data_IF_320827379533
#
_entry.id   IF_320827379533
#
_cell.length_a   1.000
_cell.length_b   1.000
_cell.length_c   1.000
_cell.angle_alpha   90.00
_cell.angle_beta   90.00
_cell.angle_gamma   90.00
#
_symmetry.space_group_name_H-M   'P 1'
#
loop_
_entity.id
_entity.type
_entity.pdbx_description
1 polymer ?
#
# COMPACT_ATOMS: atom_id res chain seq x y z
N UNK A 1 11.64 19.87 -7.13
CA UNK A 1 10.82 19.96 -5.83
C UNK A 1 10.96 19.48 -4.63
N UNK A 2 11.66 18.67 -4.28
CA UNK A 2 12.39 18.73 -2.75
C UNK A 2 12.35 19.54 -1.73
N UNK A 3 12.30 20.37 -1.77
CA UNK A 3 12.24 21.43 -0.60
C UNK A 3 10.45 22.29 -0.34
N UNK A 4 9.77 21.87 -0.96
CA UNK A 4 8.52 21.67 -0.82
C UNK A 4 7.62 20.88 0.48
N UNK A 5 7.20 21.66 1.54
CA UNK A 5 6.41 20.72 2.84
C UNK A 5 6.02 19.55 2.74
N UNK A 6 5.45 19.54 1.54
CA UNK A 6 4.85 18.06 0.82
C UNK A 6 5.27 17.13 0.62
N UNK A 7 6.61 17.34 0.10
CA UNK A 7 7.49 16.36 -0.72
C UNK A 7 8.29 15.90 0.61
N UNK A 8 8.89 16.72 1.66
CA UNK A 8 9.46 16.48 2.76
C UNK A 8 8.34 15.87 3.64
N UNK A 9 7.37 15.69 3.95
CA UNK A 9 6.29 15.49 4.72
C UNK A 9 6.60 13.87 4.29
N UNK A 10 6.40 13.62 2.90
CA UNK A 10 6.58 12.21 2.44
C UNK A 10 7.53 11.87 2.73
N UNK A 11 8.30 12.15 2.25
CA UNK A 11 10.14 11.84 2.32
C UNK A 11 10.25 11.10 4.03
N UNK A 12 9.75 11.65 4.66
CA UNK A 12 9.92 11.77 5.96
C UNK A 12 9.33 10.66 6.70
N UNK A 13 7.96 10.35 6.01
CA UNK A 13 7.35 9.38 6.64
C UNK A 13 7.70 7.78 5.43
N UNK A 14 8.38 7.99 4.04
CA UNK A 14 8.85 6.96 3.66
C UNK A 14 10.61 6.28 4.13
N UNK A 15 11.04 7.49 4.75
CA UNK A 15 12.10 7.04 5.67
C UNK A 15 11.76 6.45 6.73
N UNK A 16 11.28 6.99 7.55
CA UNK A 16 10.22 6.31 8.89
C UNK A 16 10.02 4.93 8.72
N UNK A 17 9.01 4.79 7.68
CA UNK A 17 8.22 3.16 7.69
C UNK A 17 9.50 2.55 7.50
N UNK A 18 10.59 2.83 6.27
CA UNK A 18 11.32 1.94 5.66
C UNK A 18 12.19 1.40 6.84
N UNK A 19 12.30 2.41 8.08
CA UNK A 19 13.47 2.20 9.03
C UNK A 19 12.64 1.57 9.86
N UNK A 20 11.31 1.46 10.11
CA UNK A 20 10.42 0.46 10.75
C UNK A 20 10.02 -0.92 10.31
N UNK A 21 10.24 -0.83 9.33
CA UNK A 21 9.97 -2.29 8.51
C UNK A 21 11.44 -2.88 8.75
N UNK A 22 12.70 -2.45 8.34
CA UNK A 22 14.17 -2.83 8.34
C UNK A 22 14.37 -3.71 10.03
N UNK A 23 13.92 -3.37 10.89
CA UNK A 23 13.86 -3.66 12.10
C UNK A 23 13.02 -4.70 12.73
N UNK A 24 11.62 -4.67 12.19
CA UNK A 24 11.02 -5.99 12.38
C UNK A 24 10.74 -6.72 11.31
N UNK A 25 11.66 -6.55 10.06
CA UNK A 25 12.08 -7.50 9.15
C UNK A 25 13.08 -8.87 9.43
N UNK A 26 14.06 -7.98 10.75
CA UNK A 26 14.89 -8.92 11.50
C UNK A 26 14.33 -9.68 12.39
N UNK A 27 13.71 -9.48 13.18
CA UNK A 27 12.58 -10.32 14.23
C UNK A 27 12.12 -11.46 13.21
N UNK A 28 11.49 -10.76 11.98
CA UNK A 28 10.81 -11.80 11.49
C UNK A 28 11.41 -13.28 10.63
N UNK A 29 12.53 -12.28 9.95
CA UNK A 29 13.63 -13.58 9.80
C UNK A 29 13.73 -14.46 10.88
N UNK A 30 14.22 -13.79 12.20
CA UNK A 30 14.25 -15.13 13.18
C UNK A 30 13.19 -16.05 13.97
N UNK A 31 11.80 -14.89 13.23
CA UNK A 31 10.31 -16.07 13.73
C UNK A 31 10.28 -17.01 12.75
N UNK A 32 10.57 -16.99 11.86
CA UNK A 32 10.65 -17.33 10.72
C UNK A 32 11.50 -18.85 10.89
N UNK A 33 12.68 -18.97 10.94
CA UNK A 33 13.52 -19.60 11.13
C UNK A 33 13.61 -20.71 12.73
N UNK A 34 13.11 -20.05 13.73
CA UNK A 34 13.56 -20.50 14.92
C UNK A 34 12.48 -20.67 15.64
N UNK A 35 10.91 -20.04 15.69
CA UNK A 35 9.67 -20.54 16.02
C UNK A 35 9.16 -21.82 16.27
N UNK A 36 9.53 -22.16 17.75
CA UNK A 36 8.82 -23.21 18.42
C UNK A 36 8.12 -23.21 19.63
N UNK A 37 6.72 -23.00 19.06
CA UNK A 37 5.44 -22.92 20.32
C UNK A 37 5.84 -23.80 21.86
N UNK A 38 5.66 -25.39 21.27
CA UNK A 38 5.80 -26.54 22.07
C UNK A 38 7.41 -26.21 23.15
N UNK A 39 8.27 -25.21 22.95
CA UNK A 39 9.40 -25.29 23.40
C UNK A 39 9.80 -23.99 24.55
N UNK A 40 10.05 -24.31 25.75
CA UNK A 40 10.42 -23.43 26.63
C UNK A 40 11.85 -23.08 26.68
N UNK A 41 12.36 -22.85 26.00
CA UNK A 41 14.02 -22.75 25.84
C UNK A 41 14.10 -21.45 25.80
N UNK A 42 14.88 -20.21 26.86
CA UNK A 42 14.97 -18.78 26.46
C UNK A 42 14.77 -18.10 25.62
N UNK A 43 15.57 -18.69 24.84
CA UNK A 43 15.42 -17.96 23.35
C UNK A 43 14.71 -17.87 22.73
N UNK A 44 13.45 -18.91 22.87
CA UNK A 44 11.45 -18.83 22.91
C UNK A 44 11.01 -17.59 23.41
N UNK A 45 11.32 -17.83 24.81
CA UNK A 45 10.53 -16.60 25.74
C UNK A 45 11.19 -14.75 25.23
N UNK A 46 12.76 -15.29 25.01
CA UNK A 46 13.42 -13.83 23.83
C UNK A 46 12.38 -13.60 22.87
N UNK A 47 11.96 -14.24 22.13
CA UNK A 47 11.58 -14.44 20.77
C UNK A 47 10.32 -13.47 20.87
N UNK A 48 8.96 -14.08 21.96
CA UNK A 48 7.82 -14.04 21.94
C UNK A 48 8.13 -12.28 22.40
N UNK A 49 8.74 -12.08 23.24
CA UNK A 49 9.01 -10.64 23.48
C UNK A 49 9.43 -9.45 22.18
N UNK A 50 10.13 -10.05 21.46
CA UNK A 50 10.64 -9.41 20.42
C UNK A 50 9.06 -9.49 19.47
N UNK A 51 8.56 -10.33 19.84
CA UNK A 51 7.44 -10.16 18.48
C UNK A 51 6.23 -9.52 18.84
N UNK A 52 6.52 -9.35 20.18
CA UNK A 52 5.49 -8.31 20.56
C UNK A 52 5.92 -6.72 20.08
N UNK A 53 7.26 -6.54 20.25
CA UNK A 53 7.36 -5.14 19.45
C UNK A 53 7.52 -4.98 18.51
N UNK A 54 7.65 -6.09 17.74
CA UNK A 54 7.97 -5.97 16.31
C UNK A 54 6.72 -6.43 15.23
N UNK A 55 5.68 -6.48 16.10
CA UNK A 55 4.37 -6.77 15.53
C UNK A 55 4.09 -5.03 15.66
N UNK A 56 3.68 -3.96 16.99
CA UNK A 56 3.50 -3.33 16.95
C UNK A 56 4.60 -1.95 16.26
N UNK A 57 5.88 -2.12 15.89
CA UNK A 57 6.41 -1.54 15.04
C UNK A 57 5.62 -1.37 13.56
N UNK A 58 5.50 -2.68 13.21
CA UNK A 58 4.65 -2.67 11.75
C UNK A 58 3.45 -2.60 11.59
N UNK A 59 2.80 -2.55 12.87
CA UNK A 59 1.14 -1.86 12.52
C UNK A 59 1.41 -0.28 12.21
N UNK A 60 2.55 0.05 13.42
CA UNK A 60 2.55 2.12 13.06
C UNK A 60 2.79 2.07 11.56
N UNK A 61 3.61 1.53 11.29
CA UNK A 61 4.70 1.54 10.05
C UNK A 61 3.60 1.28 9.09
N UNK A 62 2.71 -0.07 8.61
CA UNK A 62 1.62 -0.01 7.83
C UNK A 62 0.68 1.46 7.81
N UNK A 63 -0.07 1.46 9.04
CA UNK A 63 -0.88 2.85 9.09
C UNK A 63 0.19 4.04 9.24
N UNK A 64 1.06 4.66 9.16
CA UNK A 64 1.80 6.07 8.33
C UNK A 64 1.57 5.49 6.97
N UNK A 65 1.91 4.53 6.18
CA UNK A 65 1.34 3.73 5.37
C UNK A 65 0.03 4.56 4.29
N UNK A 66 -0.46 4.03 4.73
CA UNK A 66 -2.34 4.36 4.66
C UNK A 66 -2.11 5.85 4.46
N UNK A 67 -1.60 6.40 6.14
CA UNK A 67 -1.70 8.03 5.95
C UNK A 67 -1.00 9.36 4.38
N UNK A 68 0.19 7.91 4.28
CA UNK A 68 1.09 8.61 2.97
C UNK A 68 0.38 8.61 1.86
N UNK A 69 -0.39 7.79 1.62
CA UNK A 69 -1.70 7.92 0.57
C UNK A 69 -2.11 8.82 0.19
N UNK A 70 -2.89 9.84 1.79
CA UNK A 70 -3.42 10.32 1.55
C UNK A 70 -3.02 11.87 1.58
N UNK A 71 -1.66 11.82 2.01
CA UNK A 71 -0.73 12.77 2.31
C UNK A 71 -0.54 12.88 0.07
N UNK A 72 -0.21 11.88 -0.48
CA UNK A 72 0.29 11.79 -1.53
C UNK A 72 -0.39 12.42 -2.41
N UNK A 73 -1.96 12.51 -2.35
CA UNK A 73 -3.02 12.83 -2.97
C UNK A 73 -3.20 14.17 -2.68
N UNK A 74 -3.42 14.68 -1.94
CA UNK A 74 -2.97 16.39 -0.78
C UNK A 74 -2.00 17.01 -2.11
N UNK A 75 -0.58 16.05 -1.41
CA UNK A 75 0.74 16.98 -2.77
C UNK A 75 0.48 17.13 -4.00
N UNK A 76 0.08 15.72 -4.81
CA UNK A 76 -0.18 16.02 -5.91
C UNK A 76 -1.38 17.25 -6.57
N UNK A 77 -2.34 17.54 -5.81
CA UNK A 77 -3.38 18.51 -6.07
C UNK A 77 -2.46 19.96 -5.84
N UNK A 78 -1.73 20.08 -5.02
CA UNK A 78 -0.77 21.22 -4.48
C UNK A 78 0.04 21.63 -5.73
N UNK A 79 0.62 20.45 -5.99
CA UNK A 79 1.85 20.72 -6.89
C UNK A 79 0.82 20.95 -8.37
N UNK A 80 -0.04 20.92 -8.50
CA UNK A 80 -1.26 21.40 -9.61
C UNK A 80 -0.67 23.04 -10.01
N UNK A 81 -0.72 23.60 -8.56
CA UNK A 81 -0.39 25.05 -8.79
C UNK A 81 0.46 25.17 -9.28
N UNK A 82 1.98 25.19 -9.15
CA UNK A 82 3.14 25.37 -9.46
C UNK A 82 3.70 24.38 -10.79
N UNK A 83 2.81 23.57 -11.60
CA UNK A 83 3.08 23.05 -12.66
C UNK A 83 2.41 23.98 -14.09
N UNK A 84 2.68 24.35 -15.02
CA UNK A 84 2.61 25.19 -16.28
C UNK A 84 1.39 24.41 -16.79
N UNK A 85 0.20 24.62 -16.97
CA UNK A 85 -1.08 23.96 -17.62
C UNK A 85 -1.61 22.68 -16.25
N UNK A 86 -1.14 22.31 -15.58
CA UNK A 86 -1.88 21.06 -14.26
C UNK A 86 -3.34 22.02 -13.66
N UNK A 87 -4.63 21.62 -14.10
CA UNK A 87 -5.65 22.30 -13.55
C UNK A 87 -6.32 21.30 -12.70
N UNK A 88 -5.57 20.26 -12.50
CA UNK A 88 -5.91 19.51 -10.81
C UNK A 88 -5.04 18.42 -10.65
N UNK A 89 -5.33 17.79 -9.63
CA UNK A 89 -4.29 16.59 -8.98
C UNK A 89 -3.74 15.86 -10.34
N UNK A 90 -4.35 15.06 -11.17
CA UNK A 90 -4.10 14.77 -12.51
C UNK A 90 -3.66 14.92 -13.27
N UNK A 91 -3.39 16.13 -13.83
CA UNK A 91 -2.06 16.97 -14.50
C UNK A 91 -1.09 16.57 -13.55
N UNK A 92 -0.37 17.27 -12.59
CA UNK A 92 0.44 16.81 -11.69
C UNK A 92 0.95 15.24 -11.29
N UNK A 93 0.06 14.12 -11.70
CA UNK A 93 0.71 12.86 -12.10
C UNK A 93 0.97 12.41 -13.33
N UNK A 94 0.13 13.07 -14.02
CA UNK A 94 0.73 12.79 -15.59
C UNK A 94 1.80 13.81 -16.40
N UNK A 95 2.30 14.56 -14.88
CA UNK A 95 3.29 15.00 -15.29
C UNK A 95 4.86 14.58 -15.52
N UNK A 96 4.58 13.03 -15.25
CA UNK A 96 5.77 12.41 -14.86
C UNK A 96 5.47 10.83 -15.39
N UNK A 97 6.24 10.22 -16.48
CA UNK A 97 5.30 8.62 -16.25
C UNK A 97 5.52 7.58 -14.61
N UNK A 98 6.35 8.27 -14.00
CA UNK A 98 6.07 7.80 -12.67
C UNK A 98 5.33 8.16 -11.85
N UNK A 99 4.12 9.11 -11.93
CA UNK A 99 2.85 9.44 -11.15
C UNK A 99 1.86 8.90 -10.75
N UNK A 100 1.09 7.92 -12.40
CA UNK A 100 0.33 6.88 -12.22
C UNK A 100 0.50 5.71 -11.48
N UNK A 101 1.83 4.86 -11.79
CA UNK A 101 2.09 4.32 -11.56
C UNK A 101 2.07 3.93 -9.41
N UNK A 102 2.99 5.43 -9.36
CA UNK A 102 3.40 5.91 -8.11
C UNK A 102 1.67 5.51 -7.14
N UNK A 103 0.53 6.15 -7.40
CA UNK A 103 -0.59 6.22 -7.12
C UNK A 103 -0.98 4.85 -7.32
N UNK A 104 -0.88 4.15 -8.37
CA UNK A 104 -1.94 2.90 -8.32
C UNK A 104 -0.96 1.47 -7.25
N UNK A 105 -0.03 1.74 -7.10
CA UNK A 105 0.95 1.01 -5.95
C UNK A 105 0.79 1.43 -4.65
N UNK A 106 0.23 2.72 -4.21
CA UNK A 106 -0.23 3.11 -3.26
C UNK A 106 -1.70 2.50 -2.76
N UNK A 107 -2.60 2.94 -3.96
CA UNK A 107 -4.04 2.12 -3.82
C UNK A 107 -3.79 0.73 -3.83
N UNK A 108 -3.16 -0.45 -4.29
CA UNK A 108 -3.00 -1.45 -4.27
C UNK A 108 -2.37 -2.07 -2.81
N UNK A 109 -1.38 -0.98 -1.97
CA UNK A 109 -0.59 -1.83 -0.99
C UNK A 109 -1.48 -1.12 0.01
N UNK A 110 -2.28 -0.10 0.14
CA UNK A 110 -3.46 -0.18 1.10
C UNK A 110 -4.56 -1.60 1.15
N UNK A 111 -4.56 -2.33 0.59
CA UNK A 111 -5.12 -3.23 0.41
C UNK A 111 -4.37 -4.38 1.08
N UNK A 112 -3.28 -4.45 0.81
CA UNK A 112 -2.15 -5.26 1.63
C UNK A 112 -1.80 -4.91 2.93
N UNK A 113 -2.25 -4.21 3.63
CA UNK A 113 -1.54 -3.28 4.39
C UNK A 113 -2.72 -3.65 5.51
N UNK A 114 -3.89 -3.53 4.79
CA UNK A 114 -4.97 -3.74 5.62
C UNK A 114 -5.61 -5.29 6.27
N UNK A 115 -4.78 -5.97 4.78
CA UNK A 115 -4.71 -7.15 5.10
C UNK A 115 -4.26 -7.79 5.99
N UNK A 116 -2.58 -7.24 6.35
CA UNK A 116 -1.31 -7.37 7.48
C UNK A 116 -2.33 -6.99 8.98
N UNK A 117 -3.14 -5.49 8.88
CA UNK A 117 -3.21 -5.44 10.00
C UNK A 117 -4.56 -6.46 10.89
N UNK A 118 -5.37 -6.85 10.05
CA UNK A 118 -6.64 -7.72 10.06
C UNK A 118 -6.05 -9.25 10.80
N UNK A 119 -5.02 -10.13 9.86
CA UNK A 119 -4.23 -10.90 10.06
C UNK A 119 -3.72 -10.99 11.48
N UNK A 120 -2.89 -9.58 12.38
CA UNK A 120 -2.70 -9.28 13.40
C UNK A 120 -3.50 -8.91 14.68
N UNK A 121 -4.69 -8.52 13.98
CA UNK A 121 -5.74 -8.44 15.14
C UNK A 121 -6.81 -9.52 15.27
N UNK A 122 -6.62 -11.12 13.84
CA UNK A 122 -7.11 -11.92 14.51
C UNK A 122 -6.01 -13.00 15.46
N UNK A 123 -4.47 -12.78 15.39
CA UNK A 123 -3.73 -13.38 15.94
C UNK A 123 -3.80 -13.12 17.75
N UNK A 124 -3.72 -11.47 17.80
CA UNK A 124 -3.79 -11.51 18.93
C UNK A 124 -5.23 -11.55 19.99
N UNK A 125 -6.14 -12.15 19.06
CA UNK A 125 -7.14 -12.62 19.67
C UNK A 125 -7.19 -13.96 20.03
N UNK A 126 -6.21 -15.30 19.50
CA UNK A 126 -6.16 -16.24 19.67
C UNK A 126 -4.35 -16.39 20.82
N UNK A 127 -5.36 -17.52 21.71
CA UNK A 127 -3.66 -17.53 23.19
C UNK A 127 -2.93 -18.43 22.55
N UNK A 128 -3.20 -19.30 21.25
CA UNK A 128 -1.83 -20.28 21.10
C UNK A 128 -1.48 -19.43 19.84
N UNK A 129 -1.45 -18.44 19.00
CA UNK A 129 -0.69 -17.56 18.41
C UNK A 129 -0.29 -18.47 17.23
N UNK A 130 -1.31 -19.30 16.37
CA UNK A 130 -1.10 -20.30 15.12
C UNK A 130 -0.73 -19.50 14.37
N UNK A 131 -0.99 -18.27 13.89
CA UNK A 131 -0.48 -17.65 12.74
C UNK A 131 0.66 -16.62 12.65
N UNK A 132 1.37 -16.76 13.88
CA UNK A 132 3.03 -16.27 13.76
C UNK A 132 3.85 -16.44 12.86
N UNK A 133 3.63 -17.57 11.84
CA UNK A 133 4.61 -17.80 11.36
C UNK A 133 4.54 -17.27 9.51
N UNK A 134 2.84 -17.27 9.20
CA UNK A 134 1.93 -16.80 8.12
C UNK A 134 2.25 -15.24 8.31
N UNK A 135 2.06 -14.52 9.97
CA UNK A 135 2.07 -13.36 9.95
C UNK A 135 3.37 -12.67 9.20
N UNK A 136 4.50 -13.15 10.20
CA UNK A 136 5.28 -12.16 9.15
C UNK A 136 6.55 -12.95 7.73
N UNK A 137 5.39 -14.40 7.46
CA UNK A 137 6.16 -15.04 5.94
C UNK A 137 5.59 -13.79 5.10
N UNK A 138 4.15 -13.45 5.59
CA UNK A 138 3.68 -12.15 4.60
C UNK A 138 4.32 -10.99 4.52
N UNK A 139 4.54 -10.61 5.85
CA UNK A 139 5.55 -9.23 6.24
C UNK A 139 6.78 -9.46 5.00
N UNK A 140 7.54 -10.36 5.18
CA UNK A 140 8.47 -10.47 3.82
C UNK A 140 8.43 -10.16 2.65
N UNK A 141 7.22 -10.88 2.32
CA UNK A 141 6.50 -10.51 0.91
C UNK A 141 5.88 -9.15 0.96
N UNK A 142 5.68 -8.50 1.57
CA UNK A 142 5.14 -7.44 2.16
C UNK A 142 6.17 -6.03 1.84
N UNK A 143 7.52 -6.47 1.94
CA UNK A 143 8.93 -6.00 2.36
C UNK A 143 9.20 -5.31 0.90
N UNK A 144 9.31 -5.95 -0.21
CA UNK A 144 9.64 -5.61 -1.55
C UNK A 144 8.36 -4.57 -2.16
N UNK A 145 7.50 -4.81 -2.06
CA UNK A 145 6.40 -4.23 -2.56
C UNK A 145 6.57 -2.75 -1.63
N UNK A 146 6.93 -2.34 -0.51
CA UNK A 146 6.90 -1.15 -0.08
C UNK A 146 8.18 -0.76 -0.28
N UNK A 147 8.80 -0.69 -0.70
CA UNK A 147 10.57 -0.84 -1.67
C UNK A 147 9.82 -0.02 -2.63
N UNK A 148 9.08 -1.02 -3.63
CA UNK A 148 8.60 -0.36 -4.72
C UNK A 148 7.89 0.76 -4.76
N UNK A 149 7.30 1.01 -3.76
CA UNK A 149 6.28 2.24 -3.57
C UNK A 149 7.19 3.44 -3.44
N UNK A 150 7.99 3.31 -1.81
CA UNK A 150 8.89 4.25 -2.09
C UNK A 150 9.90 4.70 -3.03
N UNK A 151 10.49 4.03 -3.95
CA UNK A 151 10.91 4.01 -4.80
C UNK A 151 9.96 4.93 -5.84
N UNK A 152 9.05 4.48 -6.18
CA UNK A 152 7.97 4.78 -7.49
C UNK A 152 8.39 6.71 -7.13
N UNK A 153 7.48 6.59 -5.26
CA UNK A 153 7.13 8.20 -4.89
C UNK A 153 8.53 9.06 -5.06
N UNK A 154 9.41 8.45 -4.56
CA UNK A 154 10.87 9.67 -4.47
C UNK A 154 11.24 9.51 -6.10
N UNK A 155 11.05 8.76 -7.13
CA UNK A 155 11.38 9.09 -8.60
C UNK A 155 10.62 10.01 -8.82
N UNK A 156 9.25 9.64 -8.84
CA UNK A 156 7.99 10.88 -8.93
C UNK A 156 8.76 11.97 -8.41
N UNK A 157 8.55 12.47 -7.17
CA UNK A 157 9.15 13.74 -6.51
C UNK A 157 10.59 14.16 -6.94
N UNK A 158 11.56 13.88 -7.20
CA UNK A 158 12.82 13.71 -8.22
C UNK A 158 13.01 14.15 -9.58
N UNK A 159 11.87 13.48 -10.16
CA UNK A 159 11.44 14.10 -11.73
C UNK A 159 10.53 15.05 -12.17
N UNK A 160 10.13 15.85 -11.19
CA UNK A 160 8.83 16.53 -10.99
C UNK A 160 9.13 17.86 -11.65
N UNK A 161 9.43 18.48 -12.70
CA UNK A 161 9.87 19.54 -13.12
C UNK A 161 8.84 21.03 -13.71
N UNK A 162 8.79 21.90 -13.30
CA UNK A 162 7.42 22.83 -13.06
C UNK A 162 7.48 23.02 -14.50
N UNK A 163 8.67 23.26 -15.49
CA UNK A 163 8.63 23.75 -17.01
C UNK A 163 8.03 22.95 -18.10
N UNK A 164 7.09 21.95 -17.61
CA UNK A 164 6.74 21.06 -18.34
C UNK A 164 5.34 21.72 -18.36
N UNK A 165 4.76 22.35 -19.98
CA UNK A 165 3.17 22.12 -20.27
C UNK A 165 2.54 20.79 -20.28
N UNK A 166 1.96 20.62 -19.19
CA UNK A 166 0.84 19.47 -19.19
C UNK A 166 -0.50 20.00 -20.22
N UNK A 167 -0.80 19.08 -20.96
CA UNK A 167 -2.15 19.33 -21.16
C UNK A 167 -2.97 18.34 -20.92
N UNK A 168 -3.08 17.93 -20.04
CA UNK A 168 -3.95 16.53 -19.25
C UNK A 168 -5.59 16.58 -19.74
N UNK A 169 -6.28 18.04 -19.36
CA UNK A 169 -7.58 17.54 -20.07
C UNK A 169 -7.88 17.29 -21.17
N UNK A 170 -7.42 17.74 -22.13
CA UNK A 170 -7.42 17.46 -23.61
C UNK A 170 -7.09 16.03 -23.79
N UNK A 171 -6.18 15.30 -23.05
CA UNK A 171 -5.96 13.64 -23.50
C UNK A 171 -6.30 13.54 -23.11
N UNK A 172 -7.18 13.45 -21.49
CA UNK A 172 -7.64 12.44 -20.79
C UNK A 172 -9.21 12.33 -21.09
N UNK A 173 -10.02 13.49 -21.64
CA UNK A 173 -10.94 13.25 -21.88
C UNK A 173 -11.35 13.72 -23.64
N UNK A 174 -10.48 13.65 -24.18
CA UNK A 174 -10.74 13.23 -25.61
C UNK A 174 -10.87 11.89 -25.59
N UNK A 175 -11.92 11.46 -26.79
CA UNK A 175 -12.44 10.22 -27.56
C UNK A 175 -11.45 9.15 -27.35
N UNK A 176 -11.60 7.87 -26.78
CA UNK A 176 -10.68 6.41 -26.04
C UNK A 176 -9.85 6.21 -27.06
N UNK A 177 -9.10 6.59 -28.29
CA UNK A 177 -8.25 6.27 -29.26
C UNK A 177 -6.76 6.99 -28.97
N UNK A 178 -6.62 7.90 -28.48
CA UNK A 178 -5.31 8.47 -28.63
C UNK A 178 -4.60 8.43 -27.22
N UNK A 179 -2.97 7.60 -26.64
CA UNK A 179 -2.29 7.56 -26.12
C UNK A 179 -2.10 7.96 -24.84
N UNK A 180 -3.65 8.59 -24.36
CA UNK A 180 -3.70 8.98 -22.71
C UNK A 180 -2.90 7.98 -21.87
N UNK A 181 -2.12 7.98 -20.68
CA UNK A 181 -1.36 7.30 -19.94
C UNK A 181 -2.45 7.23 -18.37
N UNK A 182 -3.80 7.11 -18.57
CA UNK A 182 -4.66 6.89 -17.72
C UNK A 182 -4.48 5.50 -17.14
N UNK A 183 -4.48 5.20 -15.67
CA UNK A 183 -4.33 4.42 -14.62
C UNK A 183 -5.28 3.12 -15.71
N UNK A 184 -6.37 3.22 -16.54
CA UNK A 184 -7.27 2.29 -17.10
C UNK A 184 -7.06 2.46 -18.44
N UNK A 185 -5.74 2.97 -19.39
CA UNK A 185 -5.57 2.76 -20.80
C UNK A 185 -5.13 1.51 -21.39
N UNK A 186 -5.77 1.13 -22.33
CA UNK A 186 -5.88 -0.71 -22.81
C UNK A 186 -7.06 -1.40 -22.21
N UNK A 187 -7.71 -0.90 -20.93
CA UNK A 187 -9.22 -1.98 -21.09
C UNK A 187 -10.19 -1.58 -21.55
N UNK A 188 -11.19 -2.49 -22.43
CA UNK A 188 -12.40 -1.83 -23.06
C UNK A 188 -13.23 -1.49 -22.20
N UNK A 189 -14.24 -1.05 -22.55
CA UNK A 189 -14.77 -0.47 -21.70
C UNK A 189 -16.50 -1.14 -21.13
N UNK A 190 -16.70 -2.32 -22.20
CA UNK A 190 -17.28 -3.70 -21.85
C UNK A 190 -16.83 -4.39 -20.36
N UNK A 191 -15.52 -4.17 -20.36
CA UNK A 191 -14.56 -5.44 -19.75
C UNK A 191 -14.28 -4.78 -18.40
N UNK A 192 -14.32 -3.33 -18.37
CA UNK A 192 -14.02 -2.46 -16.87
C UNK A 192 -15.51 -2.77 -16.08
N UNK A 193 -16.73 -2.65 -17.31
CA UNK A 193 -17.89 -3.00 -16.74
C UNK A 193 -18.35 -4.41 -15.94
N UNK A 194 -17.86 -5.38 -16.78
CA UNK A 194 -17.80 -6.57 -16.35
C UNK A 194 -16.90 -7.01 -14.91
N UNK A 195 -15.95 -6.57 -15.07
CA UNK A 195 -14.94 -6.44 -13.54
C UNK A 195 -15.54 -5.73 -12.14
N UNK A 196 -16.42 -4.76 -12.61
CA UNK A 196 -16.62 -3.99 -11.44
C UNK A 196 -18.33 -5.26 -11.43
N UNK A 197 -19.60 -4.82 -11.76
CA UNK A 197 -20.25 -5.73 -11.75
C UNK A 197 -20.08 -7.14 -10.90
N UNK A 198 -19.12 -7.75 -11.65
CA UNK A 198 -18.26 -8.59 -11.31
C UNK A 198 -18.02 -9.14 -10.24
N UNK A 199 -17.36 -8.31 -9.67
CA UNK A 199 -16.95 -8.23 -8.21
C UNK A 199 -17.49 -7.81 -7.37
N UNK A 200 -19.22 -7.36 -7.47
CA UNK A 200 -20.15 -6.56 -6.16
C UNK A 200 -21.48 -8.41 -6.51
N UNK A 201 -21.09 -9.08 -7.16
CA UNK A 201 -21.67 -10.34 -7.19
C UNK A 201 -21.21 -11.46 -6.71
N UNK A 202 -19.55 -11.15 -6.44
CA UNK A 202 -18.77 -11.70 -6.14
C UNK A 202 -18.92 -11.90 -4.54
N UNK A 203 -18.93 -10.42 -4.26
CA UNK A 203 -18.63 -9.98 -2.48
C UNK A 203 -19.71 -10.13 -2.13
N UNK A 204 -21.21 -9.94 -2.39
CA UNK A 204 -22.54 -10.52 -2.53
C UNK A 204 -22.44 -12.07 -1.61
N UNK A 205 -21.85 -12.62 -2.74
CA UNK A 205 -21.79 -14.23 -3.32
C UNK A 205 -21.19 -15.01 -1.42
N UNK A 206 -19.90 -14.31 -1.64
CA UNK A 206 -19.03 -14.77 -0.61
C UNK A 206 -20.15 -13.99 0.95
N UNK A 207 -20.82 -12.87 0.81
CA UNK A 207 -21.16 -12.67 2.56
C UNK A 207 -22.22 -13.75 2.89
N UNK A 208 -23.34 -13.93 1.72
CA UNK A 208 -24.35 -14.44 1.82
C UNK A 208 -23.50 -16.63 1.69
N UNK A 209 -22.64 -16.68 1.19
CA UNK A 209 -22.04 -17.76 1.62
C UNK A 209 -21.55 -17.94 3.29
N UNK A 210 -21.05 -17.12 3.70
CA UNK A 210 -20.31 -16.66 4.81
C UNK A 210 -21.14 -16.80 6.10
N UNK A 211 -22.71 -15.87 5.44
CA UNK A 211 -23.58 -15.98 6.57
C UNK A 211 -24.08 -17.07 5.96
N UNK A 212 -24.38 -17.88 5.34
CA UNK A 212 -24.65 -19.54 5.35
C UNK A 212 -24.11 -20.65 6.28
N UNK A 213 -22.65 -20.21 6.13
CA UNK A 213 -21.51 -21.12 6.80
C UNK A 213 -21.86 -20.75 8.75
N UNK A 214 -21.85 -19.72 8.96
CA UNK A 214 -21.96 -19.07 10.19
C UNK A 214 -23.73 -19.74 11.11
N UNK A 215 -24.38 -19.82 9.94
CA UNK A 215 -25.83 -20.53 10.48
C UNK A 215 -25.79 -22.02 10.42
N UNK A 216 -24.89 -22.84 9.37
CA UNK A 216 -24.85 -24.18 9.68
C UNK A 216 -23.83 -24.84 10.53
N UNK A 217 -23.57 -23.90 11.76
CA UNK A 217 -22.45 -24.69 13.30
C UNK A 217 -22.01 -25.69 12.88
N UNK A 218 -20.58 -25.73 12.31
CA UNK A 218 -19.47 -26.08 13.01
C UNK A 218 -18.32 -25.29 13.37
#
# INVERSE_FOLDING_TARGET
MFLNAWSIALSLISLLVLFLILMAARTGYRVLRYWNPDSDKALQIGLESETWLASTLVAYALGFQIVSLVVFVLAADDFCKVIAGAMCATGSLLANPFGMPALLVKILGLFLYSFWLVLHRLDTRCEDYPLVRLKYGYLLVLMPWLVTDIGLQTTYIANLKPDIITSCCAVVFSGAGQGATNLMTGLAEPLMLTLFYGSVVVLVGLGLLFRRWRQSGL
#
